data_IF_413685606301
#
_entry.id   IF_413685606301
#
_cell.length_a   1.000
_cell.length_b   1.000
_cell.length_c   1.000
_cell.angle_alpha   90.00
_cell.angle_beta   90.00
_cell.angle_gamma   90.00
#
_symmetry.space_group_name_H-M   'P 1'
#
loop_
_entity.id
_entity.type
_entity.pdbx_description
1 polymer ?
#
# COMPACT_ATOMS: atom_id res chain seq x y z
N UNK A 1 -5.57 -16.97 -4.75
CA UNK A 1 -6.98 -16.99 -4.37
C UNK A 1 -7.09 -15.96 -3.71
N UNK A 2 -8.00 -14.68 -4.29
CA UNK A 2 -7.99 -13.73 -3.18
C UNK A 2 -8.56 -13.85 -1.61
N UNK A 3 -9.65 -15.00 -1.58
CA UNK A 3 -10.29 -15.80 -0.10
C UNK A 3 -8.95 -16.32 0.72
N UNK A 4 -7.67 -16.30 0.67
CA UNK A 4 -6.60 -16.87 1.54
C UNK A 4 -6.10 -15.79 1.95
N UNK A 5 -5.81 -14.91 1.08
CA UNK A 5 -5.32 -13.20 1.46
C UNK A 5 -5.01 -12.53 3.10
N UNK A 6 -6.46 -12.75 3.07
CA UNK A 6 -6.68 -12.16 5.00
C UNK A 6 -6.14 -13.30 5.58
N UNK A 7 -6.37 -14.83 5.05
CA UNK A 7 -5.66 -15.82 6.32
C UNK A 7 -4.02 -15.39 6.16
N UNK A 8 -3.48 -15.71 4.97
CA UNK A 8 -2.13 -15.57 5.11
C UNK A 8 -1.41 -14.02 5.69
N UNK A 9 -1.91 -13.29 5.67
CA UNK A 9 -1.50 -11.83 6.12
C UNK A 9 -1.79 -11.93 7.66
N UNK A 10 -3.07 -12.45 8.28
CA UNK A 10 -3.43 -12.37 9.95
C UNK A 10 -2.02 -13.28 10.47
N UNK A 11 -1.35 -14.40 9.81
CA UNK A 11 -0.64 -15.04 10.48
C UNK A 11 1.37 -14.45 10.54
N UNK A 12 0.79 -13.12 9.91
CA UNK A 12 2.26 -12.67 9.79
C UNK A 12 2.42 -11.42 11.10
N UNK A 13 3.59 -11.35 12.06
CA UNK A 13 3.47 -10.34 12.85
C UNK A 13 3.79 -9.10 12.48
N UNK A 14 4.43 -8.94 10.98
CA UNK A 14 4.88 -7.83 10.49
C UNK A 14 4.82 -7.77 8.96
N UNK A 15 4.45 -6.35 8.71
CA UNK A 15 4.07 -6.97 7.12
C UNK A 15 5.50 -5.77 6.30
N UNK A 16 6.21 -6.08 5.40
CA UNK A 16 7.51 -5.56 4.83
C UNK A 16 6.93 -5.30 3.00
N UNK A 17 6.62 -4.33 3.08
CA UNK A 17 6.44 -3.28 1.69
C UNK A 17 7.33 -2.89 0.91
N UNK A 18 8.24 -3.70 0.13
CA UNK A 18 9.07 -2.81 -1.02
C UNK A 18 7.93 -1.97 -1.91
N UNK A 19 8.17 -0.71 -1.36
CA UNK A 19 7.32 0.37 -2.08
C UNK A 19 7.67 1.10 -3.79
N UNK A 20 8.20 0.30 -4.82
CA UNK A 20 8.31 1.09 -5.98
C UNK A 20 7.23 1.94 -6.99
N UNK A 21 7.88 2.82 -7.61
CA UNK A 21 6.92 3.64 -8.38
C UNK A 21 5.04 3.56 -8.96
N UNK A 22 5.24 2.06 -8.79
CA UNK A 22 3.83 0.91 -9.36
C UNK A 22 3.63 0.54 -8.34
N UNK A 23 3.82 0.44 -7.17
CA UNK A 23 3.09 -0.77 -6.05
C UNK A 23 2.08 -0.23 -5.57
N UNK A 24 1.12 0.95 -5.27
CA UNK A 24 0.14 1.63 -5.16
C UNK A 24 -0.87 2.18 -6.12
N UNK A 25 -0.47 2.09 -7.22
CA UNK A 25 -1.41 1.64 -8.57
C UNK A 25 -1.51 -0.48 -9.09
N UNK A 26 -0.64 -1.50 -8.35
CA UNK A 26 -1.19 -2.56 -8.36
C UNK A 26 -2.52 -2.74 -7.43
N UNK A 27 -3.64 -3.28 -8.08
CA UNK A 27 -4.77 -3.53 -6.96
C UNK A 27 -4.18 -4.94 -5.81
N UNK A 28 -3.59 -5.72 -6.42
CA UNK A 28 -3.40 -6.48 -6.06
C UNK A 28 -2.61 -6.24 -4.51
N UNK A 29 -1.52 -5.39 -4.76
CA UNK A 29 -0.42 -4.68 -3.77
C UNK A 29 -1.24 -4.09 -2.59
N UNK A 30 -1.96 -3.21 -2.43
CA UNK A 30 -2.84 -2.34 -1.91
C UNK A 30 -3.95 -2.91 -1.11
N UNK A 31 -4.40 -4.33 -1.85
CA UNK A 31 -5.38 -5.01 -0.95
C UNK A 31 -4.36 -5.96 -0.07
N UNK A 32 -2.96 -6.50 -0.38
CA UNK A 32 -2.71 -6.84 1.49
C UNK A 32 -2.29 -6.00 2.50
N UNK A 33 -2.07 -4.64 2.11
CA UNK A 33 -1.77 -3.93 3.48
C UNK A 33 -3.53 -3.48 3.87
N UNK A 34 -4.17 -3.33 2.76
CA UNK A 34 -5.83 -3.29 3.19
C UNK A 34 -6.18 -4.54 4.60
N UNK A 35 -5.93 -5.38 3.76
CA UNK A 35 -6.11 -7.03 4.41
C UNK A 35 -5.24 -7.14 5.89
N UNK A 36 -4.05 -6.22 5.83
CA UNK A 36 -3.24 -6.52 6.85
C UNK A 36 -4.06 -5.78 8.47
N UNK A 37 -4.70 -4.69 7.83
CA UNK A 37 -4.93 -3.48 8.97
C UNK A 37 -6.35 -4.19 9.50
N UNK A 38 -7.17 -4.65 8.32
CA UNK A 38 -8.74 -5.35 8.92
C UNK A 38 -8.77 -6.55 9.38
N UNK A 39 -7.67 -7.03 9.05
CA UNK A 39 -7.45 -8.81 9.74
C UNK A 39 -6.80 -8.41 12.02
N UNK A 40 -6.44 -6.93 11.88
CA UNK A 40 -6.35 -6.81 13.35
C UNK A 40 -4.67 -6.49 13.58
N UNK A 41 -3.72 -6.14 12.21
CA UNK A 41 -2.75 -6.25 12.02
C UNK A 41 -2.40 -4.67 12.41
N UNK A 42 -1.44 -4.02 13.03
CA UNK A 42 -1.05 -2.67 13.36
C UNK A 42 -0.42 -1.96 12.59
N UNK A 43 -0.65 -0.68 12.43
CA UNK A 43 0.31 0.32 11.58
C UNK A 43 1.77 0.15 11.56
N UNK A 44 1.94 0.37 12.77
CA UNK A 44 3.09 0.66 13.15
C UNK A 44 4.05 -0.94 12.96
N UNK A 45 3.77 -2.11 12.50
CA UNK A 45 4.24 -3.42 12.07
C UNK A 45 4.61 -2.96 10.57
N UNK A 46 3.81 -2.26 9.83
CA UNK A 46 4.17 -2.12 8.34
C UNK A 46 5.47 -1.32 8.76
N UNK A 47 6.75 -1.62 7.28
CA UNK A 47 7.56 -1.50 7.09
C UNK A 47 7.68 -1.20 5.93
N UNK A 48 7.87 0.05 5.17
CA UNK A 48 7.94 0.37 3.78
C UNK A 48 9.52 0.95 3.31
N UNK A 49 9.78 0.14 2.85
CA UNK A 49 10.93 -0.28 1.92
C UNK A 49 11.38 0.52 0.64
N UNK A 50 11.52 1.40 0.45
CA UNK A 50 11.31 1.98 -1.24
C UNK A 50 12.47 1.69 -1.86
N UNK A 51 11.25 1.15 -2.93
CA UNK A 51 12.63 0.35 -4.05
C UNK A 51 12.58 1.99 -4.98
N UNK A 52 14.37 1.98 -4.87
CA UNK A 52 15.04 2.73 -6.26
C UNK A 52 16.10 2.37 -7.25
N UNK A 53 15.48 2.67 -8.49
CA UNK A 53 16.88 2.49 -9.62
C UNK A 53 17.97 3.44 -9.23
N UNK A 54 19.13 3.16 -9.81
CA UNK A 54 20.59 3.83 -9.45
C UNK A 54 20.68 5.16 -10.52
N UNK A 55 21.02 5.48 -9.78
CA UNK A 55 20.79 7.04 -10.44
C UNK A 55 19.66 7.72 -10.67
N UNK A 56 18.70 7.37 -10.12
CA UNK A 56 17.21 7.94 -10.38
C UNK A 56 16.40 8.11 -8.62
N UNK A 57 17.06 7.84 -7.47
CA UNK A 57 16.88 8.01 -6.58
C UNK A 57 15.82 8.79 -6.13
N UNK A 58 16.17 10.24 -6.18
CA UNK A 58 16.01 11.57 -6.25
C UNK A 58 14.02 11.37 -7.10
N UNK A 59 14.13 10.87 -8.31
CA UNK A 59 13.52 11.17 -9.48
C UNK A 59 12.07 9.44 -9.22
N UNK A 60 13.03 8.70 -8.08
CA UNK A 60 12.10 7.57 -8.27
C UNK A 60 11.71 7.95 -6.72
N UNK A 61 11.73 8.47 -5.70
CA UNK A 61 11.50 8.80 -4.60
C UNK A 61 10.41 10.06 -4.47
N UNK A 62 10.24 10.92 -5.00
CA UNK A 62 9.29 11.73 -5.90
C UNK A 62 8.13 11.22 -6.54
N UNK A 63 8.35 10.10 -7.32
CA UNK A 63 7.36 9.53 -8.14
C UNK A 63 6.61 8.56 -6.57
N UNK A 64 7.53 8.36 -5.80
CA UNK A 64 6.49 7.49 -5.05
C UNK A 64 5.60 8.10 -3.73
N UNK A 65 6.40 8.68 -3.26
CA UNK A 65 6.06 10.53 -2.73
C UNK A 65 4.46 10.89 -3.14
N UNK A 66 4.51 11.16 -4.49
CA UNK A 66 3.24 11.01 -5.35
C UNK A 66 2.08 10.33 -5.20
N UNK A 67 2.66 8.81 -5.35
CA UNK A 67 1.50 7.90 -5.70
C UNK A 67 1.35 7.62 -4.14
N UNK A 68 1.35 8.30 -3.30
CA UNK A 68 1.11 8.07 -1.78
C UNK A 68 0.02 9.76 -1.65
N UNK A 69 -0.20 10.28 -2.42
CA UNK A 69 -1.07 11.84 -2.58
C UNK A 69 -1.83 11.73 -3.35
N UNK A 70 -1.76 10.54 -4.48
CA UNK A 70 -3.08 10.75 -5.75
C UNK A 70 -3.46 9.28 -5.74
N UNK A 71 -3.13 8.43 -4.63
CA UNK A 71 -3.91 7.28 -4.14
C UNK A 71 -5.64 7.31 -5.04
N UNK A 72 -5.99 6.30 -5.19
CA UNK A 72 -6.98 6.25 -5.94
C UNK A 72 -7.28 4.63 -6.30
N UNK A 73 -8.34 3.67 -5.53
CA UNK A 73 -8.60 2.24 -6.02
C UNK A 73 -8.89 2.56 -7.31
N UNK A 74 -9.43 2.98 -7.59
CA UNK A 74 -10.83 2.73 -9.17
C UNK A 74 -9.52 3.21 -10.10
N UNK A 75 -8.26 3.80 -9.83
CA UNK A 75 -7.29 3.67 -11.54
C UNK A 75 -6.10 2.74 -10.72
N UNK A 76 -6.55 1.36 -9.98
CA UNK A 76 -5.26 0.81 -9.62
C UNK A 76 -5.91 -0.34 -10.80
N UNK A 77 -4.42 -1.19 -11.39
CA UNK A 77 -4.51 -2.40 -12.21
C UNK A 77 -4.13 -3.58 -11.65
N UNK A 78 -4.59 -4.48 -12.74
CA UNK A 78 -4.32 -5.97 -12.17
C UNK A 78 -4.07 -6.55 -13.57
N UNK A 79 -2.97 -7.54 -13.42
CA UNK A 79 -2.48 -8.13 -14.74
C UNK A 79 -3.58 -8.84 -15.43
N UNK A 80 -5.25 -9.16 -15.03
CA UNK A 80 -6.21 -9.84 -15.17
C UNK A 80 -7.42 -8.49 -15.17
N UNK A 81 -8.17 -8.50 -16.19
CA UNK A 81 -8.92 -7.49 -16.06
C UNK A 81 -10.07 -8.41 -15.31
N UNK A 82 -10.74 -9.61 -15.23
CA UNK A 82 -11.36 -9.79 -14.23
C UNK A 82 -11.07 -10.35 -13.12
N UNK A 83 -9.84 -10.09 -13.24
CA UNK A 83 -9.38 -9.90 -11.34
C UNK A 83 -10.04 -8.62 -11.00
N UNK A 84 -9.17 -7.48 -12.09
CA UNK A 84 -9.83 -5.89 -11.47
C UNK A 84 -10.82 -5.76 -11.04
N UNK A 85 -11.97 -6.34 -12.29
CA UNK A 85 -13.30 -6.58 -11.73
C UNK A 85 -14.07 -6.89 -10.52
N UNK A 86 -13.58 -8.29 -10.18
CA UNK A 86 -13.83 -9.30 -9.14
C UNK A 86 -13.27 -8.25 -7.89
N UNK A 87 -11.72 -7.72 -7.80
CA UNK A 87 -11.69 -7.36 -6.92
C UNK A 87 -12.58 -6.02 -6.81
N UNK A 88 -12.38 -4.92 -7.18
CA UNK A 88 -13.11 -3.58 -7.46
C UNK A 88 -14.77 -4.05 -7.18
N UNK A 89 -15.87 -4.57 -7.15
CA UNK A 89 -16.50 -5.38 -7.07
C UNK A 89 -16.74 -5.62 -5.40
N UNK A 90 -16.02 -6.64 -5.09
CA UNK A 90 -15.59 -6.99 -3.64
C UNK A 90 -15.46 -6.15 -2.57
N UNK A 91 -14.79 -4.94 -3.09
CA UNK A 91 -14.67 -3.55 -2.25
C UNK A 91 -15.96 -2.90 -2.35
N UNK A 92 -16.67 -2.53 -3.51
CA UNK A 92 -17.91 -1.70 -3.81
C UNK A 92 -18.90 -2.93 -2.62
N UNK A 93 -18.93 -4.24 -2.66
CA UNK A 93 -20.13 -4.83 -2.08
C UNK A 93 -19.81 -5.42 -0.48
N UNK A 94 -18.57 -5.30 -0.16
CA UNK A 94 -18.08 -5.54 1.66
C UNK A 94 -17.46 -4.38 2.12
N UNK A 95 -16.46 -3.60 1.29
CA UNK A 95 -16.19 -2.64 2.25
C UNK A 95 -16.60 -1.32 2.57
N UNK A 96 -18.24 -0.66 1.84
CA UNK A 96 -18.83 0.34 2.27
C UNK A 96 -19.04 1.03 0.64
N UNK A 97 -18.37 0.59 -0.33
CA UNK A 97 -17.94 1.18 -1.61
C UNK A 97 -16.32 1.76 -1.80
N UNK A 98 -16.61 2.07 -3.37
CA UNK A 98 -15.24 2.39 -3.36
C UNK A 98 -14.13 3.50 -2.47
N UNK A 99 -15.27 4.53 -2.05
CA UNK A 99 -14.92 5.71 -1.67
C UNK A 99 -14.53 5.62 0.09
N UNK A 100 -15.47 4.63 0.73
CA UNK A 100 -14.76 4.24 1.66
C UNK A 100 -13.38 3.68 2.24
N UNK A 101 -13.50 2.70 1.37
CA UNK A 101 -12.25 1.91 0.90
C UNK A 101 -10.77 3.09 0.44
N UNK A 102 -10.76 3.92 0.04
CA UNK A 102 -10.40 5.05 -0.34
C UNK A 102 -9.96 5.75 0.94
N UNK A 103 -10.97 6.32 1.70
CA UNK A 103 -11.09 7.07 2.79
C UNK A 103 -9.72 6.42 4.10
N UNK A 104 -10.82 4.83 4.45
CA UNK A 104 -9.80 4.02 4.93
C UNK A 104 -8.14 3.88 4.59
N UNK A 105 -8.13 3.69 2.97
CA UNK A 105 -6.54 3.37 3.22
C UNK A 105 -5.47 4.54 2.93
N UNK A 106 -6.49 5.82 2.71
CA UNK A 106 -5.75 6.72 2.58
C UNK A 106 -5.28 7.04 4.17
N UNK A 107 -5.97 7.06 5.08
CA UNK A 107 -5.44 7.39 6.38
C UNK A 107 -4.37 6.49 6.83
N UNK A 108 -4.79 5.04 6.78
CA UNK A 108 -3.37 3.77 6.32
C UNK A 108 -1.80 4.07 5.57
N UNK A 109 -2.53 4.74 4.34
CA UNK A 109 -0.99 5.22 3.39
C UNK A 109 -0.75 6.76 4.09
N UNK A 110 -1.38 7.92 4.52
CA UNK A 110 -0.61 9.13 5.37
C UNK A 110 0.29 8.76 6.48
N UNK A 111 -0.26 7.39 6.84
CA UNK A 111 0.53 7.42 8.89
C UNK A 111 1.90 6.99 7.94
N UNK A 112 1.62 5.48 6.83
CA UNK A 112 3.06 4.98 6.57
C UNK A 112 4.00 5.95 5.62
N UNK A 113 3.63 6.95 4.92
CA UNK A 113 4.10 8.29 4.42
C UNK A 113 4.65 8.68 5.43
N UNK A 114 4.55 9.37 6.84
CA UNK A 114 4.81 9.77 7.45
C UNK A 114 5.95 9.06 8.79
N UNK A 115 5.65 8.13 8.84
CA UNK A 115 7.02 7.10 9.55
C UNK A 115 8.14 6.78 8.07
N UNK A 116 7.64 6.92 7.30
CA UNK A 116 8.76 6.51 5.91
C UNK A 116 9.80 8.15 6.22
N UNK A 117 8.85 9.18 6.27
CA UNK A 117 9.51 10.38 5.95
C UNK A 117 10.70 10.53 7.16
N UNK A 118 10.09 10.34 8.34
CA UNK A 118 10.68 10.39 9.62
C UNK A 118 12.33 9.40 9.79
N UNK A 119 11.85 7.79 9.66
CA UNK A 119 13.05 7.16 9.27
C UNK A 119 14.27 7.98 8.09
N UNK A 120 13.67 8.53 7.18
CA UNK A 120 14.91 9.07 6.01
C UNK A 120 15.21 9.75 7.13
N UNK A 121 14.95 10.93 7.54
CA UNK A 121 15.39 12.20 8.35
C UNK A 121 16.81 12.12 9.49
N UNK A 122 15.85 10.43 9.83
CA UNK A 122 16.65 9.66 11.19
C UNK A 122 17.89 9.25 10.68
N UNK A 123 18.03 8.48 9.05
CA UNK A 123 19.09 8.25 8.60
C UNK A 123 20.06 9.31 8.33
N UNK A 124 19.53 10.25 8.35
CA UNK A 124 20.53 11.41 7.76
C UNK A 124 21.40 11.70 8.84
N UNK A 125 21.40 11.38 9.77
CA UNK A 125 22.24 12.14 11.58
C UNK A 125 23.56 11.23 11.83
N UNK A 126 23.55 9.58 11.14
CA UNK A 126 24.17 9.42 11.69
C UNK A 126 26.01 9.49 10.47
N UNK A 127 26.80 9.71 11.33
CA UNK A 127 28.29 10.57 11.14
C UNK A 127 29.31 9.32 10.84
#
# INVERSE_FOLDING_TARGET
DLRCLPIFVSGCRRLVVFCGRTYLSRLWCVMEIFSYIMMGGNLHNIELIPVVGAGREDADLESIETSFREFDVANCQCFSAADKDLMLNIIQTAFGGLGAFNAQLSEVLHHLRREHARARLGCACDP
#
